data_IF_482356688262
#
_entry.id   IF_482356688262
#
_cell.length_a   1.000
_cell.length_b   1.000
_cell.length_c   1.000
_cell.angle_alpha   90.00
_cell.angle_beta   90.00
_cell.angle_gamma   90.00
#
_symmetry.space_group_name_H-M   'P 1'
#
loop_
_entity.id
_entity.type
_entity.pdbx_description
1 polymer ?
#
# COMPACT_ATOMS: atom_id res chain seq x y z
N UNK A 1 -2.03 -18.02 -12.81
CA UNK A 1 -2.94 -17.61 -13.72
C UNK A 1 -2.54 -15.55 -13.61
N UNK A 2 -2.72 -14.89 -14.75
CA UNK A 2 -2.23 -13.60 -14.19
C UNK A 2 -2.86 -12.47 -13.10
N UNK A 3 -2.28 -12.05 -12.66
CA UNK A 3 -2.30 -11.22 -11.03
C UNK A 3 -3.75 -10.25 -11.64
N UNK A 4 -5.08 -10.21 -11.06
CA UNK A 4 -5.77 -9.35 -11.15
C UNK A 4 -5.29 -7.85 -10.87
N UNK A 5 -5.54 -6.88 -11.46
CA UNK A 5 -5.16 -5.55 -10.97
C UNK A 5 -5.97 -5.20 -9.80
N UNK A 6 -6.65 -5.83 -9.12
CA UNK A 6 -7.41 -6.50 -7.62
C UNK A 6 -6.55 -6.46 -6.70
N UNK A 7 -5.98 -7.26 -7.57
CA UNK A 7 -4.81 -8.51 -6.54
C UNK A 7 -3.45 -7.07 -5.63
N UNK A 8 -3.22 -5.89 -6.59
CA UNK A 8 -2.28 -5.20 -6.54
C UNK A 8 -2.39 -3.90 -5.58
N UNK A 9 -4.17 -3.94 -5.17
CA UNK A 9 -4.63 -2.83 -4.43
C UNK A 9 -4.42 -3.78 -2.91
N UNK A 10 -4.43 -3.24 -1.58
CA UNK A 10 -4.99 -3.22 -0.56
C UNK A 10 -6.86 -3.27 -0.34
N UNK A 11 -7.57 -3.67 0.54
CA UNK A 11 -8.82 -3.76 0.37
C UNK A 11 -9.08 -1.91 0.81
N UNK A 12 -9.70 -1.28 0.41
CA UNK A 12 -10.09 0.40 0.74
C UNK A 12 -10.66 0.39 1.82
N UNK A 13 -11.92 -0.60 2.49
CA UNK A 13 -12.55 -0.62 3.71
C UNK A 13 -11.39 -0.69 5.05
N UNK A 14 -9.96 -0.76 4.60
CA UNK A 14 -8.96 -1.31 5.36
C UNK A 14 -8.02 -0.20 5.48
N UNK A 15 -7.43 0.72 4.15
CA UNK A 15 -7.21 1.83 4.24
C UNK A 15 -8.28 2.89 5.16
N UNK A 16 -9.17 2.88 4.35
CA UNK A 16 -9.86 4.38 5.12
C UNK A 16 -10.30 3.96 6.74
N UNK A 17 -10.22 2.73 7.04
CA UNK A 17 -10.00 2.61 8.63
C UNK A 17 -8.56 3.08 9.55
N UNK A 18 -7.64 2.92 8.45
CA UNK A 18 -6.28 3.29 8.79
C UNK A 18 -6.59 5.10 9.07
N UNK A 19 -6.63 5.59 7.67
CA UNK A 19 -6.69 6.88 7.26
C UNK A 19 -7.82 8.05 8.85
N UNK A 20 -9.01 6.81 9.12
CA UNK A 20 -9.91 7.72 9.74
C UNK A 20 -9.40 7.56 11.28
N UNK A 21 -8.20 6.98 11.57
CA UNK A 21 -7.65 7.46 12.97
C UNK A 21 -6.41 8.70 12.75
N UNK A 22 -6.30 9.00 11.59
CA UNK A 22 -5.37 10.60 11.66
C UNK A 22 -6.66 11.66 11.52
N UNK A 23 -7.26 11.46 11.73
CA UNK A 23 -8.22 12.61 11.54
C UNK A 23 -9.26 12.97 12.62
N UNK A 24 -9.99 14.18 13.39
CA UNK A 24 -10.75 14.17 14.07
C UNK A 24 -11.98 13.02 14.02
N UNK A 25 -12.78 12.94 15.11
CA UNK A 25 -14.02 11.30 15.39
C UNK A 25 -14.68 12.02 14.24
N UNK A 26 -15.10 12.98 14.49
CA UNK A 26 -16.15 13.39 13.26
C UNK A 26 -15.82 13.83 11.89
N UNK A 27 -14.16 13.90 11.57
CA UNK A 27 -13.96 14.24 10.72
C UNK A 27 -14.47 13.16 9.21
N UNK A 28 -14.70 13.44 8.24
CA UNK A 28 -14.95 12.98 6.87
C UNK A 28 -13.45 13.34 5.59
N UNK A 29 -13.58 11.76 5.36
CA UNK A 29 -12.59 11.52 4.28
C UNK A 29 -13.37 11.08 2.65
N UNK A 30 -12.67 12.12 2.25
CA UNK A 30 -13.43 11.99 0.70
C UNK A 30 -13.45 10.75 -0.12
N UNK A 31 -13.93 10.32 -0.93
CA UNK A 31 -14.11 8.88 -1.51
C UNK A 31 -12.53 9.43 -2.71
N UNK A 32 -12.15 10.51 -3.11
CA UNK A 32 -11.33 10.43 -4.03
C UNK A 32 -9.66 10.40 -3.20
N UNK A 33 -10.03 10.57 -1.93
CA UNK A 33 -8.67 10.71 -0.75
C UNK A 33 -8.68 9.53 -0.89
N UNK A 34 -9.31 8.84 -0.51
CA UNK A 34 -9.12 7.34 0.04
C UNK A 34 -8.79 6.34 -1.21
N UNK A 35 -9.15 6.97 -2.77
CA UNK A 35 -8.42 6.29 -3.81
C UNK A 35 -7.36 6.65 -3.97
N UNK A 36 -6.68 7.74 -4.18
CA UNK A 36 -5.46 8.39 -3.89
C UNK A 36 -4.50 7.24 -3.02
N UNK A 37 -4.98 7.60 -1.67
CA UNK A 37 -3.84 6.60 -0.31
C UNK A 37 -4.01 5.00 -0.80
N UNK A 38 -5.26 4.74 -1.34
CA UNK A 38 -4.79 2.96 -1.69
C UNK A 38 -3.73 3.19 -2.44
N UNK A 39 -3.99 3.67 -4.11
CA UNK A 39 -2.57 3.88 -5.05
C UNK A 39 -1.82 4.18 -4.38
N UNK A 40 -1.12 5.05 -3.62
CA UNK A 40 0.18 5.33 -2.98
C UNK A 40 0.70 4.42 -1.78
N UNK A 41 -0.30 3.86 -0.94
CA UNK A 41 0.15 3.21 -0.22
C UNK A 41 0.62 1.26 -0.74
N UNK A 42 -0.10 1.04 -2.16
CA UNK A 42 0.37 -0.20 -2.79
C UNK A 42 1.49 0.27 -3.73
N UNK A 43 1.68 1.32 -4.13
CA UNK A 43 3.33 1.60 -4.62
C UNK A 43 4.56 1.76 -3.69
N UNK A 44 3.77 2.33 -2.57
CA UNK A 44 4.92 2.40 -1.50
C UNK A 44 5.69 0.96 -0.61
N UNK A 45 4.78 0.40 -0.86
CA UNK A 45 4.57 -1.16 -0.87
C UNK A 45 5.94 -1.85 -1.52
N UNK A 46 5.56 -1.09 -2.98
CA UNK A 46 6.59 -2.01 -3.94
C UNK A 46 7.39 -1.17 -3.91
N UNK A 47 7.27 0.08 -3.71
CA UNK A 47 9.00 1.03 -3.81
C UNK A 47 9.59 0.13 -2.81
N UNK A 48 9.34 -0.11 -1.10
CA UNK A 48 10.01 -0.59 -0.33
C UNK A 48 10.59 -1.94 -0.46
N UNK A 49 9.53 -2.91 -1.03
CA UNK A 49 10.26 -4.29 -1.50
C UNK A 49 10.86 -3.96 -2.30
N UNK A 50 10.73 -3.41 -3.72
CA UNK A 50 12.30 -3.18 -4.27
C UNK A 50 13.47 -2.68 -4.37
N UNK A 51 13.48 -1.80 -3.17
CA UNK A 51 15.14 -1.95 -2.45
C UNK A 51 15.77 -3.09 -1.40
N UNK A 52 14.44 -3.62 -0.74
CA UNK A 52 15.09 -4.35 -0.49
C UNK A 52 15.15 -5.91 -0.56
N UNK A 53 14.27 -6.16 -1.69
CA UNK A 53 14.76 -6.97 -2.97
C UNK A 53 16.36 -7.11 -3.46
N UNK A 54 16.64 -5.74 -3.83
CA UNK A 54 17.88 -5.43 -4.88
C UNK A 54 19.37 -5.70 -3.35
N UNK A 55 18.72 -4.94 -2.39
CA UNK A 55 19.87 -5.24 -1.56
C UNK A 55 20.04 -7.02 -0.94
N UNK A 56 19.24 -7.34 -0.91
CA UNK A 56 19.15 -9.05 -0.75
C UNK A 56 19.80 -9.56 -2.08
N UNK A 57 19.61 -9.46 -3.14
CA UNK A 57 20.31 -10.02 -4.04
C UNK A 57 21.98 -9.55 -4.17
N UNK A 58 22.15 -8.35 -4.06
CA UNK A 58 23.73 -7.75 -3.37
C UNK A 58 24.08 -8.47 -2.88
N UNK A 59 23.55 -9.09 -1.81
CA UNK A 59 24.30 -9.86 -0.11
C UNK A 59 23.78 -11.20 -0.88
N UNK A 60 23.70 -11.71 -1.65
CA UNK A 60 22.86 -13.20 -2.06
C UNK A 60 22.07 -13.96 -1.41
N UNK A 61 21.29 -13.27 -0.62
CA UNK A 61 19.95 -13.78 -0.17
C UNK A 61 19.21 -13.77 -0.90
N UNK A 62 18.33 -15.23 -0.60
CA UNK A 62 17.13 -15.42 -1.37
C UNK A 62 15.96 -15.34 -0.85
N UNK A 63 16.28 -14.93 0.21
CA UNK A 63 14.27 -14.51 1.15
C UNK A 63 14.89 -12.69 1.79
N UNK A 64 13.76 -12.21 1.02
CA UNK A 64 13.67 -10.98 1.28
C UNK A 64 13.25 -10.56 2.81
#
# INVERSE_FOLDING_TARGET
>A
GPLREQDRFLPIANVAKIMKKGVPEKGKIAKDAKETIQECVSEFISFVTSEASDRCLQEKRKTI
#
